data_IF_582586627219
#
_entry.id   IF_582586627219
#
_cell.length_a   1.000
_cell.length_b   1.000
_cell.length_c   1.000
_cell.angle_alpha   90.00
_cell.angle_beta   90.00
_cell.angle_gamma   90.00
#
_symmetry.space_group_name_H-M   'P 1'
#
loop_
_entity.id
_entity.type
_entity.pdbx_description
1 polymer ?
#
# COMPACT_ATOMS: atom_id res chain seq x y z
N UNK A 1 42.83 17.09 -43.37
CA UNK A 1 41.20 17.15 -42.34
C UNK A 1 41.76 17.01 -40.68
N UNK A 2 41.83 18.12 -39.98
CA UNK A 2 42.18 17.59 -38.64
C UNK A 2 41.30 17.06 -37.77
N UNK A 3 41.81 15.66 -37.03
CA UNK A 3 40.97 14.84 -36.25
C UNK A 3 40.35 15.55 -34.93
N UNK A 4 39.03 15.37 -34.89
CA UNK A 4 38.73 16.18 -33.93
C UNK A 4 38.40 15.77 -32.41
N UNK A 5 39.04 16.64 -31.60
CA UNK A 5 39.09 15.67 -30.16
C UNK A 5 37.76 15.86 -29.18
N UNK A 6 37.77 14.94 -28.20
CA UNK A 6 36.05 15.04 -27.53
C UNK A 6 37.26 15.91 -26.48
N UNK A 7 37.95 15.87 -25.88
CA UNK A 7 38.03 16.66 -24.97
C UNK A 7 39.84 17.23 -25.39
N UNK A 8 40.07 18.05 -24.29
CA UNK A 8 41.10 19.01 -24.39
C UNK A 8 41.76 19.07 -23.15
N UNK A 9 41.28 18.60 -21.96
CA UNK A 9 41.98 18.86 -20.84
C UNK A 9 41.36 17.67 -19.96
N UNK A 10 42.42 16.87 -18.91
CA UNK A 10 41.68 15.76 -18.14
C UNK A 10 40.17 15.99 -17.40
N UNK A 11 40.03 17.25 -17.10
CA UNK A 11 38.65 17.54 -16.24
C UNK A 11 37.59 17.24 -17.21
N UNK A 12 37.93 17.70 -18.49
CA UNK A 12 36.62 17.17 -19.56
C UNK A 12 36.76 16.16 -19.63
N UNK A 13 37.94 15.01 -20.11
CA UNK A 13 37.79 13.95 -19.81
C UNK A 13 36.97 13.16 -19.29
N UNK A 14 37.43 13.55 -17.67
CA UNK A 14 36.97 13.33 -16.53
C UNK A 14 35.09 13.47 -16.97
N UNK A 15 34.81 14.17 -17.49
CA UNK A 15 33.15 14.35 -17.41
C UNK A 15 32.73 13.72 -18.29
N UNK A 16 33.43 13.58 -19.45
CA UNK A 16 32.69 12.66 -20.26
C UNK A 16 32.91 11.19 -20.13
N UNK A 17 33.49 10.77 -19.43
CA UNK A 17 34.20 9.41 -18.73
C UNK A 17 32.42 9.29 -17.88
N UNK A 18 32.37 10.12 -17.16
CA UNK A 18 30.85 10.34 -16.30
C UNK A 18 29.50 10.02 -17.36
N UNK A 19 29.39 11.25 -17.93
CA UNK A 19 28.42 10.89 -19.48
C UNK A 19 28.00 9.53 -19.92
N UNK A 20 29.80 8.97 -19.97
CA UNK A 20 29.41 7.73 -20.99
C UNK A 20 28.98 6.53 -19.86
N UNK A 21 29.23 6.84 -18.18
CA UNK A 21 28.43 5.95 -17.51
C UNK A 21 27.47 5.90 -17.29
N UNK A 22 26.95 7.36 -17.31
CA UNK A 22 25.45 7.40 -16.98
C UNK A 22 24.35 7.30 -18.04
N UNK A 23 24.85 7.12 -19.25
CA UNK A 23 24.50 6.85 -20.62
C UNK A 23 24.39 5.40 -20.31
N UNK A 24 25.36 4.26 -20.25
CA UNK A 24 25.48 2.84 -20.59
C UNK A 24 24.27 2.29 -19.03
N UNK A 25 24.51 3.35 -17.67
CA UNK A 25 23.37 2.73 -16.82
C UNK A 25 22.14 3.03 -17.61
N UNK A 26 21.43 3.62 -17.82
CA UNK A 26 19.93 4.55 -18.50
C UNK A 26 19.92 3.12 -19.76
N UNK A 27 20.77 2.92 -20.23
CA UNK A 27 20.58 2.01 -21.66
C UNK A 27 20.41 0.86 -20.90
N UNK A 28 21.37 0.71 -20.20
CA UNK A 28 21.01 -1.56 -19.41
C UNK A 28 19.83 -1.33 -19.16
N UNK A 29 19.56 -0.26 -17.89
CA UNK A 29 18.45 -0.86 -17.37
C UNK A 29 17.01 -0.38 -18.09
N UNK A 30 17.16 -0.11 -19.55
CA UNK A 30 16.13 0.02 -20.55
C UNK A 30 16.12 -1.72 -20.96
N UNK A 31 17.57 -2.54 -21.21
CA UNK A 31 17.19 -3.53 -21.93
C UNK A 31 16.97 -4.54 -20.90
N UNK A 32 16.85 -4.15 -19.32
CA UNK A 32 16.82 -5.58 -18.00
C UNK A 32 15.22 -5.13 -18.49
N UNK A 33 14.64 -3.84 -18.39
CA UNK A 33 13.18 -3.64 -18.29
C UNK A 33 12.77 -4.24 -19.43
N UNK A 34 13.00 -4.46 -20.76
CA UNK A 34 12.40 -5.20 -21.88
C UNK A 34 12.82 -6.56 -21.88
N UNK A 35 13.92 -7.34 -21.12
CA UNK A 35 14.15 -8.32 -20.72
C UNK A 35 13.12 -8.85 -20.16
N UNK A 36 12.57 -8.53 -18.92
CA UNK A 36 11.63 -8.89 -18.13
C UNK A 36 10.79 -9.21 -18.42
N UNK A 37 10.11 -7.99 -19.05
CA UNK A 37 8.66 -7.75 -20.22
C UNK A 37 8.30 -9.23 -20.89
N UNK A 38 9.56 -9.52 -21.52
CA UNK A 38 9.42 -10.65 -22.02
C UNK A 38 9.64 -11.97 -21.76
N UNK A 39 9.73 -11.54 -20.55
CA UNK A 39 9.87 -13.14 -19.71
C UNK A 39 11.21 -14.07 -19.95
N UNK A 40 12.48 -13.08 -20.31
CA UNK A 40 13.79 -13.58 -20.53
C UNK A 40 14.48 -14.20 -19.66
N UNK A 41 14.03 -13.21 -18.24
CA UNK A 41 14.60 -12.87 -16.97
C UNK A 41 14.09 -13.23 -15.79
N UNK A 42 14.32 -14.30 -14.77
CA UNK A 42 13.44 -14.18 -13.48
C UNK A 42 13.00 -13.12 -12.86
N UNK A 43 12.36 -13.08 -12.10
CA UNK A 43 11.80 -11.80 -10.76
C UNK A 43 12.63 -11.78 -10.21
N UNK A 44 13.44 -12.81 -9.35
CA UNK A 44 14.36 -12.77 -8.63
C UNK A 44 15.73 -12.19 -9.04
N UNK A 45 16.70 -12.57 -10.03
CA UNK A 45 17.37 -11.61 -11.45
C UNK A 45 17.28 -10.03 -11.41
N UNK A 46 15.79 -9.83 -12.21
CA UNK A 46 15.74 -8.66 -12.71
C UNK A 46 15.68 -7.38 -11.18
N UNK A 47 15.13 -8.02 -9.82
CA UNK A 47 15.23 -7.38 -8.45
C UNK A 47 16.58 -7.02 -7.89
N UNK A 48 17.17 -8.15 -8.14
CA UNK A 48 18.38 -8.00 -7.43
C UNK A 48 19.09 -7.33 -8.67
N UNK A 49 19.46 -6.98 -9.60
CA UNK A 49 20.00 -6.13 -10.78
C UNK A 49 19.14 -4.58 -11.11
N UNK A 50 17.77 -4.37 -11.55
CA UNK A 50 17.29 -3.38 -11.25
C UNK A 50 17.67 -2.37 -9.87
N UNK A 51 17.62 -3.10 -8.40
CA UNK A 51 18.12 -1.95 -7.53
C UNK A 51 19.60 -1.61 -7.55
N UNK A 52 20.73 -2.48 -8.15
CA UNK A 52 22.03 -2.07 -8.38
C UNK A 52 21.89 -1.16 -9.17
N UNK A 53 21.47 -1.09 -10.57
CA UNK A 53 21.53 0.02 -11.31
C UNK A 53 20.55 1.02 -10.80
N UNK A 54 19.59 0.82 -10.24
CA UNK A 54 18.89 2.40 -9.36
C UNK A 54 19.80 2.81 -8.47
N UNK A 55 20.86 2.54 -7.87
CA UNK A 55 21.83 2.61 -6.57
C UNK A 55 23.27 3.44 -7.60
N UNK A 56 23.45 2.71 -8.47
CA UNK A 56 24.57 3.15 -9.73
C UNK A 56 24.45 4.78 -10.04
N UNK A 57 23.03 4.72 -10.62
CA UNK A 57 22.53 5.73 -11.49
C UNK A 57 21.96 6.59 -10.13
N UNK A 58 21.65 6.90 -8.86
CA UNK A 58 21.25 7.62 -8.15
C UNK A 58 22.55 8.22 -7.71
N UNK A 59 24.18 7.34 -7.22
CA UNK A 59 24.91 7.73 -7.04
C UNK A 59 26.02 8.80 -8.08
N UNK A 60 25.51 8.33 -9.24
CA UNK A 60 26.26 9.08 -10.40
C UNK A 60 25.47 10.25 -10.70
N UNK A 61 23.74 10.27 -10.51
CA UNK A 61 23.57 11.31 -11.01
C UNK A 61 23.53 12.44 -10.05
N UNK A 62 23.71 12.32 -8.63
CA UNK A 62 23.39 12.93 -7.17
C UNK A 62 24.89 14.02 -7.57
N UNK A 63 26.15 13.25 -8.23
CA UNK A 63 27.62 13.83 -8.24
C UNK A 63 27.46 14.80 -9.59
N UNK A 64 26.65 14.38 -10.62
CA UNK A 64 26.51 14.99 -11.60
C UNK A 64 25.40 16.02 -11.52
N UNK A 65 24.91 16.50 -10.51
CA UNK A 65 23.90 17.74 -10.53
C UNK A 65 24.37 18.93 -10.66
N UNK A 66 25.30 19.72 -11.10
CA UNK A 66 26.03 20.71 -11.89
C UNK A 66 26.46 20.73 -13.27
N UNK A 67 26.53 19.41 -13.70
CA UNK A 67 26.87 19.25 -15.42
C UNK A 67 25.52 18.88 -15.97
N UNK A 68 24.61 18.19 -14.98
CA UNK A 68 23.19 17.51 -15.53
C UNK A 68 22.52 17.80 -14.65
N UNK A 69 21.53 18.91 -14.83
CA UNK A 69 20.61 19.13 -13.98
C UNK A 69 18.83 18.70 -14.02
N UNK A 70 19.18 18.19 -15.26
CA UNK A 70 17.84 17.24 -15.94
C UNK A 70 18.60 16.26 -17.16
N UNK A 71 17.81 15.01 -16.61
CA UNK A 71 18.35 13.72 -17.10
C UNK A 71 17.44 13.71 -17.87
N UNK A 72 16.04 14.61 -18.52
CA UNK A 72 15.11 14.32 -19.68
C UNK A 72 16.05 14.78 -20.60
N UNK A 73 16.61 16.62 -20.39
CA UNK A 73 17.26 17.10 -21.41
C UNK A 73 18.99 16.39 -21.62
N UNK A 74 19.25 15.77 -20.46
CA UNK A 74 20.22 14.74 -21.12
C UNK A 74 20.03 13.57 -21.95
N UNK A 75 18.90 12.88 -22.17
CA UNK A 75 18.38 11.80 -23.13
C UNK A 75 17.96 12.74 -24.37
N UNK A 76 17.30 13.86 -24.70
CA UNK A 76 17.37 14.55 -25.89
C UNK A 76 18.52 15.01 -26.38
N UNK A 77 19.48 15.41 -25.61
CA UNK A 77 20.97 15.95 -26.30
C UNK A 77 21.29 14.56 -26.97
N UNK A 78 21.78 13.25 -26.15
CA UNK A 78 22.23 12.48 -26.05
C UNK A 78 21.40 11.12 -26.95
N UNK A 79 19.94 11.23 -27.22
CA UNK A 79 19.01 10.81 -27.95
C UNK A 79 18.87 9.61 -27.62
N UNK A 80 18.96 9.36 -26.11
CA UNK A 80 18.57 8.56 -25.00
C UNK A 80 17.36 7.71 -25.39
N UNK A 81 16.77 6.99 -26.32
CA UNK A 81 15.76 6.49 -26.39
C UNK A 81 15.39 5.33 -25.45
N UNK A 82 15.13 5.62 -24.05
CA UNK A 82 14.97 4.36 -23.13
C UNK A 82 13.63 4.47 -22.53
N UNK A 83 12.24 4.94 -22.48
CA UNK A 83 11.29 5.03 -21.78
C UNK A 83 11.04 4.22 -20.54
N UNK A 84 11.29 3.28 -20.36
CA UNK A 84 11.38 2.25 -19.58
C UNK A 84 11.96 2.26 -18.63
N UNK A 85 13.24 2.94 -18.97
CA UNK A 85 14.75 3.11 -17.88
C UNK A 85 14.27 4.53 -17.20
N UNK A 86 13.74 5.16 -18.18
CA UNK A 86 13.31 7.18 -17.08
C UNK A 86 12.34 6.55 -16.79
N UNK A 87 11.12 5.81 -16.82
CA UNK A 87 10.13 5.89 -15.68
C UNK A 87 10.51 5.03 -14.61
N UNK A 88 11.48 4.13 -15.00
CA UNK A 88 12.23 3.31 -13.52
C UNK A 88 13.10 4.28 -12.26
N UNK A 89 14.11 4.92 -13.08
CA UNK A 89 14.97 5.74 -12.68
C UNK A 89 14.39 6.80 -11.99
N UNK A 90 14.32 7.56 -12.77
CA UNK A 90 13.66 9.07 -12.27
C UNK A 90 11.96 8.61 -11.41
N UNK A 91 11.09 8.08 -11.82
CA UNK A 91 9.82 8.28 -11.29
C UNK A 91 9.46 7.49 -10.35
N UNK A 92 9.61 5.84 -10.44
CA UNK A 92 9.42 4.72 -9.79
C UNK A 92 10.32 4.28 -8.79
N UNK A 93 11.57 4.51 -9.27
CA UNK A 93 13.00 4.27 -8.04
C UNK A 93 12.77 3.25 -7.35
N UNK A 94 12.14 2.01 -7.63
CA UNK A 94 12.22 0.36 -7.34
C UNK A 94 11.60 -0.59 -8.79
N UNK A 95 11.39 -1.29 -8.24
CA UNK A 95 12.09 -2.89 -9.51
C UNK A 95 10.41 -2.22 -9.94
N UNK A 96 9.71 -3.04 -10.82
CA UNK A 96 8.74 -2.65 -11.10
C UNK A 96 8.05 -4.28 -10.39
N UNK A 97 8.36 -5.50 -10.39
CA UNK A 97 8.06 -6.44 -8.91
C UNK A 97 7.47 -5.82 -7.48
N UNK A 98 8.47 -4.77 -7.18
CA UNK A 98 8.02 -4.22 -5.99
C UNK A 98 7.12 -3.37 -6.08
N UNK A 99 6.99 -2.49 -6.97
CA UNK A 99 5.85 -1.36 -6.96
C UNK A 99 4.46 -2.00 -6.67
N UNK A 100 4.19 -3.50 -7.71
CA UNK A 100 3.13 -4.39 -8.07
C UNK A 100 2.98 -4.43 -6.72
N UNK A 101 3.82 -5.16 -5.65
CA UNK A 101 3.72 -6.16 -4.85
C UNK A 101 3.39 -4.99 -4.03
N UNK A 102 3.90 -3.45 -3.67
CA UNK A 102 3.19 -3.02 -2.69
C UNK A 102 1.94 -2.52 -2.80
N UNK A 103 1.29 -2.80 -4.30
CA UNK A 103 0.13 -1.94 -4.84
C UNK A 103 -1.02 -2.95 -3.95
N UNK A 104 -0.47 -4.84 -3.92
CA UNK A 104 -0.80 -5.52 -3.78
C UNK A 104 -0.86 -5.99 -2.75
N UNK A 105 -0.09 -5.80 -1.75
CA UNK A 105 0.15 -5.84 -0.22
C UNK A 105 -0.52 -4.74 0.27
N UNK A 106 -0.84 -3.71 -0.17
CA UNK A 106 -1.85 -2.72 0.54
C UNK A 106 -3.09 -3.51 0.48
N UNK A 107 -3.80 -4.43 -0.08
CA UNK A 107 -5.11 -4.81 -0.27
C UNK A 107 -5.24 -6.22 0.68
N UNK A 108 -3.92 -7.33 1.31
CA UNK A 108 -3.73 -7.86 1.65
C UNK A 108 -3.34 -8.51 2.82
N UNK A 109 -2.36 -7.85 3.50
CA UNK A 109 -1.98 -7.40 4.82
C UNK A 109 -2.70 -6.67 5.80
N UNK A 110 -2.96 -5.69 5.49
CA UNK A 110 -4.15 -4.44 5.78
C UNK A 110 -5.32 -4.69 6.13
N UNK A 111 -5.53 -5.82 5.50
CA UNK A 111 -6.97 -7.12 5.57
C UNK A 111 -7.02 -7.70 6.32
N UNK A 112 -6.02 -9.11 6.84
CA UNK A 112 -5.59 -9.56 7.77
C UNK A 112 -5.70 -9.27 9.20
N UNK A 113 -4.88 -7.88 9.19
CA UNK A 113 -4.98 -7.24 10.43
C UNK A 113 -6.50 -6.28 11.03
N UNK A 114 -6.72 -5.94 9.83
CA UNK A 114 -8.17 -5.15 9.98
C UNK A 114 -9.51 -6.23 10.31
N UNK A 115 -9.33 -7.43 9.75
CA UNK A 115 -10.33 -8.41 10.02
C UNK A 115 -9.99 -9.04 11.71
N UNK A 116 -8.89 -9.20 12.42
CA UNK A 116 -8.36 -9.41 13.50
C UNK A 116 -8.82 -8.26 14.22
N UNK A 117 -8.75 -7.04 14.13
CA UNK A 117 -9.64 -5.96 15.14
C UNK A 117 -10.79 -6.15 15.46
N UNK A 118 -11.78 -6.48 13.83
CA UNK A 118 -13.24 -6.14 13.98
C UNK A 118 -13.31 -7.39 14.58
N UNK A 119 -13.10 -8.57 14.40
CA UNK A 119 -13.57 -10.05 15.07
C UNK A 119 -13.21 -9.51 16.62
N UNK A 120 -11.95 -9.22 17.18
CA UNK A 120 -11.58 -8.85 18.39
C UNK A 120 -12.93 -7.92 19.54
N UNK A 121 -13.54 -6.71 18.12
CA UNK A 121 -14.23 -6.06 18.92
C UNK A 121 -15.44 -6.49 18.67
N UNK A 122 -15.96 -7.70 17.99
CA UNK A 122 -17.38 -8.02 17.84
C UNK A 122 -17.39 -9.04 19.29
N UNK A 123 -16.26 -9.55 19.76
CA UNK A 123 -16.10 -10.58 20.70
C UNK A 123 -16.11 -9.98 22.00
N UNK A 124 -15.58 -8.93 22.57
CA UNK A 124 -15.00 -7.84 23.25
C UNK A 124 -16.65 -7.27 23.50
N UNK A 125 -17.69 -6.75 22.41
CA UNK A 125 -18.58 -6.08 22.50
C UNK A 125 -19.91 -7.14 23.03
N UNK A 126 -19.84 -8.21 22.57
CA UNK A 126 -20.43 -9.40 23.26
C UNK A 126 -20.54 -10.28 24.63
N UNK A 127 -19.17 -10.26 24.68
CA UNK A 127 -18.75 -10.61 26.36
C UNK A 127 -18.78 -9.73 26.97
N UNK A 128 -19.17 -8.45 27.10
CA UNK A 128 -19.15 -7.23 27.91
C UNK A 128 -21.16 -7.30 28.06
N UNK A 129 -21.69 -7.73 27.15
CA UNK A 129 -23.18 -8.17 27.33
C UNK A 129 -23.75 -9.10 28.40
N UNK A 130 -22.42 -10.42 28.15
CA UNK A 130 -22.59 -11.78 28.65
C UNK A 130 -22.19 -11.70 30.22
N UNK A 131 -22.02 -10.61 30.69
CA UNK A 131 -20.88 -10.12 31.73
C UNK A 131 -21.55 -9.24 32.55
N UNK A 132 -22.81 -9.07 31.90
CA UNK A 132 -23.88 -8.03 32.03
C UNK A 132 -23.37 -6.58 32.37
N UNK A 133 -22.24 -6.29 31.39
CA UNK A 133 -21.68 -4.46 31.56
C UNK A 133 -22.95 -4.36 30.63
N UNK A 134 -23.94 -3.70 30.89
CA UNK A 134 -25.05 -3.08 29.83
C UNK A 134 -25.67 -1.30 30.30
N UNK A 135 -24.54 -0.91 31.17
CA UNK A 135 -24.44 0.51 31.26
C UNK A 135 -23.91 1.22 30.02
N UNK A 136 -24.42 2.41 29.51
CA UNK A 136 -24.37 2.90 28.06
C UNK A 136 -22.85 3.58 28.23
N UNK A 137 -22.17 4.40 29.56
CA UNK A 137 -20.58 4.09 29.32
C UNK A 137 -19.71 3.35 29.10
N UNK A 138 -20.18 2.02 29.51
CA UNK A 138 -19.73 0.74 28.70
C UNK A 138 -19.79 -0.37 28.17
N UNK A 139 -20.48 0.18 27.25
CA UNK A 139 -21.36 -0.41 25.48
C UNK A 139 -21.09 0.38 24.84
N UNK A 140 -21.09 1.45 24.52
CA UNK A 140 -20.91 2.88 23.83
C UNK A 140 -19.62 3.03 23.31
N UNK A 141 -18.45 2.78 23.89
CA UNK A 141 -17.38 2.93 23.49
C UNK A 141 -16.77 1.94 22.64
N UNK A 142 -17.25 0.65 23.14
CA UNK A 142 -17.02 -0.91 22.53
C UNK A 142 -17.70 -1.17 21.39
N UNK A 143 -18.82 -0.25 21.00
CA UNK A 143 -19.35 -0.53 19.43
C UNK A 143 -19.05 0.65 18.95
N UNK A 144 -18.57 1.77 19.38
CA UNK A 144 -18.03 2.66 18.42
C UNK A 144 -16.62 2.11 17.84
N UNK A 145 -15.89 1.91 18.72
CA UNK A 145 -14.47 1.00 18.05
C UNK A 145 -15.19 -0.67 16.97
N UNK A 146 -16.13 -1.08 17.54
CA UNK A 146 -16.66 -2.13 16.51
C UNK A 146 -16.84 -1.37 15.01
N UNK A 147 -17.79 -0.19 14.80
CA UNK A 147 -18.01 0.56 14.34
C UNK A 147 -17.07 0.89 12.98
N UNK A 148 -16.01 1.60 14.18
CA UNK A 148 -14.90 2.43 13.44
C UNK A 148 -13.72 1.15 12.73
N UNK A 149 -13.45 0.01 13.00
CA UNK A 149 -12.50 -1.41 12.56
C UNK A 149 -13.63 -1.75 11.59
N UNK A 150 -15.14 -1.96 11.40
CA UNK A 150 -15.99 -1.90 10.12
C UNK A 150 -15.71 -1.55 9.18
N UNK A 151 -16.09 0.43 9.34
CA UNK A 151 -15.69 0.64 8.40
C UNK A 151 -13.92 1.20 7.86
N UNK A 152 -13.09 0.47 8.17
CA UNK A 152 -11.72 0.29 8.17
C UNK A 152 -11.44 -0.51 6.95
N UNK A 153 -12.45 -1.77 7.08
CA UNK A 153 -12.40 -2.62 5.62
C UNK A 153 -12.89 -2.21 5.18
N UNK A 154 -13.44 -1.44 4.61
CA UNK A 154 -13.85 -0.41 3.25
C UNK A 154 -15.09 -1.47 2.56
N UNK A 155 -14.44 -0.74 1.14
CA UNK A 155 -15.84 -1.37 0.44
C UNK A 155 -15.42 -2.59 -0.43
N UNK A 156 -14.04 -3.04 -0.22
CA UNK A 156 -13.16 -4.30 -1.02
C UNK A 156 -13.47 -5.78 -0.28
N UNK A 157 -14.07 -5.75 1.20
CA UNK A 157 -14.26 -7.12 1.78
C UNK A 157 -15.47 -7.28 1.98
N UNK A 158 -16.55 -5.95 2.39
CA UNK A 158 -18.08 -5.97 2.99
C UNK A 158 -18.52 -5.72 1.68
N UNK A 159 -19.89 -6.34 1.64
CA UNK A 159 -20.73 -5.56 0.51
C UNK A 159 -21.32 -4.05 1.27
N UNK A 160 -21.46 -3.42 -0.01
CA UNK A 160 -21.75 -1.98 0.36
C UNK A 160 -22.71 -1.77 1.33
N UNK A 161 -23.82 -2.39 1.34
CA UNK A 161 -24.82 -2.79 2.20
C UNK A 161 -24.85 -3.95 3.57
N UNK A 162 -23.52 -4.25 3.56
CA UNK A 162 -23.69 -5.29 4.78
C UNK A 162 -24.76 -4.56 6.26
N UNK A 163 -25.33 -5.66 6.20
CA UNK A 163 -26.58 -5.41 7.41
C UNK A 163 -25.85 -5.15 8.81
N UNK A 164 -24.63 -5.83 9.50
CA UNK A 164 -24.00 -5.79 10.55
C UNK A 164 -23.57 -3.90 10.51
N UNK A 165 -23.33 -3.37 9.86
CA UNK A 165 -22.95 -2.01 10.09
C UNK A 165 -24.01 -1.39 10.21
N UNK A 166 -25.46 -1.31 9.81
CA UNK A 166 -26.26 -0.92 9.95
C UNK A 166 -27.24 -1.10 11.12
N UNK A 167 -27.28 -2.51 11.37
CA UNK A 167 -27.45 -2.48 13.37
C UNK A 167 -26.50 -2.28 14.58
N UNK A 168 -25.03 -2.03 14.13
CA UNK A 168 -24.03 -1.21 14.97
C UNK A 168 -24.34 0.11 15.45
N UNK A 169 -24.56 0.60 13.91
CA UNK A 169 -25.13 2.20 13.89
C UNK A 169 -26.44 2.87 14.55
N UNK A 170 -27.55 1.42 13.79
CA UNK A 170 -28.67 1.83 15.04
C UNK A 170 -28.89 2.04 16.32
N UNK A 171 -27.46 0.89 17.17
CA UNK A 171 -27.42 0.76 18.30
C UNK A 171 -26.92 2.07 19.03
N UNK A 172 -25.64 2.42 18.40
CA UNK A 172 -25.07 3.47 18.17
C UNK A 172 -26.05 4.92 18.55
N UNK A 173 -27.05 4.86 17.79
CA UNK A 173 -27.92 6.18 17.98
C UNK A 173 -28.74 6.10 18.77
N UNK A 174 -29.28 4.63 19.33
CA UNK A 174 -29.91 4.68 20.53
C UNK A 174 -29.52 4.96 21.65
N UNK A 175 -28.67 4.31 21.91
CA UNK A 175 -26.98 4.93 22.61
C UNK A 175 -26.67 6.05 23.31
N UNK A 176 -26.66 6.84 22.00
CA UNK A 176 -26.38 8.27 22.05
C UNK A 176 -27.86 9.10 22.43
N UNK A 177 -28.77 8.78 23.27
CA UNK A 177 -29.92 9.41 23.30
C UNK A 177 -29.85 9.21 24.80
N UNK A 178 -29.28 8.13 25.35
CA UNK A 178 -29.43 7.84 27.00
C UNK A 178 -28.20 8.04 27.66
N UNK A 179 -28.43 8.69 29.05
CA UNK A 179 -27.18 9.30 29.69
C UNK A 179 -26.16 8.02 30.15
N UNK A 180 -25.24 8.52 30.36
CA UNK A 180 -23.53 7.97 30.34
C UNK A 180 -24.23 6.46 31.50
N UNK A 181 -24.55 6.74 32.46
CA UNK A 181 -24.84 5.87 33.64
C UNK A 181 -26.22 5.00 33.30
N UNK A 182 -27.31 5.19 32.36
CA UNK A 182 -28.22 4.48 32.27
C UNK A 182 -27.90 3.19 31.48
N UNK A 183 -28.71 2.53 32.02
CA UNK A 183 -28.73 0.96 31.43
C UNK A 183 -29.38 0.28 30.28
N UNK A 184 -29.37 -0.79 29.97
CA UNK A 184 -30.07 -1.60 29.01
C UNK A 184 -31.58 -2.10 29.28
N UNK A 185 -31.98 -2.04 29.23
CA UNK A 185 -33.25 -3.39 29.79
C UNK A 185 -32.81 -4.55 29.58
N UNK A 186 -33.25 -5.31 30.31
CA UNK A 186 -32.91 -6.90 30.22
C UNK A 186 -32.84 -7.46 28.42
N UNK A 187 -34.75 -6.79 28.04
CA UNK A 187 -35.11 -7.01 26.74
C UNK A 187 -34.68 -6.15 25.68
N UNK A 188 -33.55 -5.53 26.00
CA UNK A 188 -32.47 -4.71 25.20
C UNK A 188 -31.49 -4.99 24.72
N UNK A 189 -31.10 -5.68 26.24
CA UNK A 189 -29.54 -6.48 26.44
C UNK A 189 -29.64 -7.84 25.38
N UNK A 190 -30.51 -8.28 25.99
CA UNK A 190 -30.55 -9.72 24.80
C UNK A 190 -31.26 -9.53 23.47
N UNK A 191 -31.54 -8.38 22.90
CA UNK A 191 -31.63 -8.19 21.55
C UNK A 191 -30.50 -7.30 21.09
N UNK A 192 -29.47 -6.59 21.66
CA UNK A 192 -28.88 -6.18 21.69
C UNK A 192 -27.40 -7.17 21.17
N UNK A 193 -27.28 -8.08 22.24
CA UNK A 193 -26.58 -9.55 22.05
C UNK A 193 -26.79 -10.14 20.37
N UNK A 194 -28.07 -10.36 20.62
CA UNK A 194 -29.03 -11.04 18.79
C UNK A 194 -28.36 -10.80 17.72
N UNK A 195 -28.20 -9.14 17.68
CA UNK A 195 -27.93 -8.07 16.27
C UNK A 195 -26.79 -8.52 16.24
N UNK A 196 -25.65 -8.76 17.84
CA UNK A 196 -24.19 -8.66 17.36
C UNK A 196 -23.84 -9.71 16.88
N UNK A 197 -24.28 -10.93 17.66
CA UNK A 197 -24.13 -12.16 17.17
C UNK A 197 -24.30 -12.47 15.23
N UNK A 198 -25.25 -12.05 15.40
CA UNK A 198 -26.08 -12.26 13.99
C UNK A 198 -24.92 -11.27 12.60
N UNK A 199 -24.73 -10.23 13.34
CA UNK A 199 -23.82 -9.20 12.63
C UNK A 199 -22.71 -9.77 12.53
N UNK A 200 -22.16 -10.61 13.45
CA UNK A 200 -21.01 -11.42 12.98
C UNK A 200 -20.63 -12.92 12.38
N UNK A 201 -21.98 -13.28 13.12
CA UNK A 201 -21.87 -14.51 11.35
C UNK A 201 -22.18 -14.54 9.76
N UNK A 202 -22.90 -13.16 10.07
CA UNK A 202 -22.66 -12.41 8.52
C UNK A 202 -21.81 -12.01 8.61
N UNK A 203 -20.99 -11.49 9.17
CA UNK A 203 -19.01 -10.52 9.23
C UNK A 203 -18.47 -12.36 8.68
N UNK A 204 -18.51 -13.38 9.58
CA UNK A 204 -17.74 -14.07 9.11
C UNK A 204 -17.86 -14.71 7.43
N UNK A 205 -18.95 -14.85 7.68
CA UNK A 205 -19.52 -15.77 5.26
C UNK A 205 -19.38 -14.75 4.64
N UNK A 206 -19.40 -13.58 5.08
CA UNK A 206 -18.50 -12.58 4.23
C UNK A 206 -16.74 -12.75 3.69
N UNK A 207 -15.95 -13.04 4.58
CA UNK A 207 -14.74 -13.40 4.42
C UNK A 207 -14.57 -14.52 3.53
N UNK A 208 -13.25 -14.41 2.41
CA UNK A 208 -13.13 -15.25 1.69
C UNK A 208 -12.74 -16.46 2.10
N UNK A 209 -13.34 -17.53 1.94
CA UNK A 209 -12.97 -18.59 2.40
C UNK A 209 -11.15 -18.87 1.52
N UNK A 210 -10.62 -19.62 2.28
CA UNK A 210 -8.94 -19.64 2.17
C UNK A 210 -9.16 -21.02 0.94
N UNK A 211 -10.14 -21.71 0.46
CA UNK A 211 -9.92 -22.48 -0.16
C UNK A 211 -11.08 -22.54 -1.56
N UNK A 212 -10.47 -21.57 -2.52
CA UNK A 212 -11.09 -21.18 -4.13
C UNK A 212 -9.48 -20.53 -4.60
#
# INVERSE_FOLDING_TARGET
MEEVRLWRDKREREMYDNFADLYAIVKTTDKLEKAYVRDLVSSAEYEAECLKLIAQFRTLHSALHGAVPSLDRFAEVYRLDAPAALNRLLVSGVPATVEHRAATSSSSSASAAAVAECVQNFITAMDSVKLNMVAVDQVHPLLSDLSTSLVKLGTGLLPPDFEGRVKVRDWLSRLAKMGAADELTEQQARQFHFDLESSYNAFMAALPNADS
#
